data_IF_383577219766
#
_entry.id   IF_383577219766
#
_cell.length_a   1.000
_cell.length_b   1.000
_cell.length_c   1.000
_cell.angle_alpha   90.00
_cell.angle_beta   90.00
_cell.angle_gamma   90.00
#
_symmetry.space_group_name_H-M   'P 1'
#
loop_
_entity.id
_entity.type
_entity.pdbx_description
1 polymer ?
#
# COMPACT_ATOMS: atom_id res chain seq x y z
N UNK A 1 -22.61 -0.59 -1.33
CA UNK A 1 -22.38 -0.95 -0.10
C UNK A 1 -21.21 0.16 -0.01
N UNK A 2 -20.23 0.95 1.15
CA UNK A 2 -19.78 1.53 1.15
C UNK A 2 -18.39 1.05 1.45
N UNK A 3 -17.31 1.01 0.66
CA UNK A 3 -16.42 0.54 1.09
C UNK A 3 -15.16 1.10 2.34
N UNK A 4 -15.36 1.09 2.98
CA UNK A 4 -14.78 1.30 4.57
C UNK A 4 -13.17 0.90 3.86
N UNK A 5 -12.44 1.48 3.47
CA UNK A 5 -11.13 1.09 3.32
C UNK A 5 -10.10 2.01 4.37
N UNK A 6 -9.78 1.13 5.32
CA UNK A 6 -8.65 1.13 6.62
C UNK A 6 -7.83 1.49 5.70
N UNK A 7 -7.12 2.68 5.77
CA UNK A 7 -5.67 3.63 4.95
C UNK A 7 -5.45 3.27 6.09
N UNK A 8 -3.85 2.82 5.83
CA UNK A 8 -3.12 2.88 7.17
C UNK A 8 -3.06 4.63 7.70
N UNK A 9 -2.66 4.69 9.01
CA UNK A 9 -2.49 5.76 9.78
C UNK A 9 -2.11 6.71 8.86
N UNK A 10 -2.45 7.65 8.77
CA UNK A 10 -1.83 8.91 7.64
C UNK A 10 -1.59 9.89 9.07
N UNK A 11 -0.01 10.95 8.78
CA UNK A 11 -0.97 12.03 10.00
C UNK A 11 -0.88 12.63 8.98
N UNK A 12 -1.91 14.14 9.18
CA UNK A 12 -2.45 15.13 8.28
C UNK A 12 -2.24 16.64 9.16
N UNK A 13 -1.74 17.47 8.56
CA UNK A 13 -2.04 19.01 9.13
C UNK A 13 -3.14 20.17 8.89
N UNK A 14 -3.46 20.85 9.86
CA UNK A 14 -4.56 21.54 9.58
C UNK A 14 -4.13 22.75 9.29
N UNK A 15 -4.58 23.07 7.91
CA UNK A 15 -4.25 24.54 7.11
C UNK A 15 -5.14 25.73 7.28
N UNK A 16 -6.04 25.74 8.30
CA UNK A 16 -7.15 26.75 8.61
C UNK A 16 -6.73 26.71 9.91
N UNK A 17 -7.05 28.74 10.42
CA UNK A 17 -6.69 28.79 12.01
C UNK A 17 -7.49 28.01 13.10
N UNK A 18 -8.83 28.17 12.61
CA UNK A 18 -9.90 27.45 13.21
C UNK A 18 -10.79 26.49 12.61
N UNK A 19 -10.63 24.73 12.77
CA UNK A 19 -11.45 23.91 12.47
C UNK A 19 -12.14 22.95 13.27
N UNK A 20 -13.61 23.10 13.09
CA UNK A 20 -14.40 21.99 13.89
C UNK A 20 -13.93 20.58 13.63
N UNK A 21 -13.89 20.01 14.59
CA UNK A 21 -14.06 18.50 14.98
C UNK A 21 -15.21 18.13 15.51
N UNK A 22 -15.85 17.42 14.47
CA UNK A 22 -17.51 17.07 14.47
C UNK A 22 -17.59 15.56 14.95
N UNK A 23 -18.70 14.71 15.87
CA UNK A 23 -18.91 13.82 16.06
C UNK A 23 -19.24 13.07 14.93
N UNK A 24 -20.01 13.48 13.99
CA UNK A 24 -19.69 12.17 12.38
C UNK A 24 -19.86 13.33 11.30
N UNK A 25 -19.42 12.59 10.44
CA UNK A 25 -18.60 13.36 8.85
C UNK A 25 -20.00 13.78 8.47
N UNK A 26 -20.39 14.98 8.96
CA UNK A 26 -21.40 16.02 8.13
C UNK A 26 -21.36 17.04 8.68
N UNK A 27 -21.73 18.05 8.33
CA UNK A 27 -21.99 19.72 8.64
C UNK A 27 -22.78 19.81 9.63
N UNK A 28 -23.81 19.13 10.08
CA UNK A 28 -25.10 19.13 10.76
C UNK A 28 -24.96 18.23 12.10
N UNK A 29 -23.88 17.59 11.97
CA UNK A 29 -23.07 16.64 13.38
C UNK A 29 -22.34 17.79 13.97
N UNK A 30 -23.10 17.58 15.76
CA UNK A 30 -21.99 18.18 16.76
C UNK A 30 -20.79 18.61 16.64
N UNK A 31 -20.38 19.94 17.05
CA UNK A 31 -19.10 20.13 17.03
C UNK A 31 -18.17 19.67 18.20
N UNK A 32 -17.44 19.15 18.45
CA UNK A 32 -17.09 18.44 19.68
C UNK A 32 -15.47 19.10 19.78
N UNK A 33 -15.55 20.06 19.43
CA UNK A 33 -14.13 20.71 19.65
C UNK A 33 -13.52 21.34 18.15
N UNK A 34 -12.10 21.70 18.79
CA UNK A 34 -11.37 22.81 17.38
C UNK A 34 -9.92 22.33 17.63
N UNK A 35 -10.00 22.38 16.11
CA UNK A 35 -8.32 22.19 16.00
C UNK A 35 -7.59 23.15 15.43
N UNK A 36 -6.58 23.74 15.27
CA UNK A 36 -5.42 25.00 14.48
C UNK A 36 -5.20 24.88 13.85
N UNK A 37 -4.14 25.89 12.94
CA UNK A 37 -3.45 26.06 11.75
C UNK A 37 -2.07 24.91 12.20
N UNK A 38 -1.60 24.10 11.56
CA UNK A 38 -0.04 23.68 11.84
C UNK A 38 0.12 22.23 12.06
N UNK A 39 -1.51 21.79 13.08
CA UNK A 39 -1.60 20.94 14.14
C UNK A 39 -1.18 19.70 13.21
N UNK A 40 -0.92 18.75 14.10
CA UNK A 40 -0.95 17.70 13.06
C UNK A 40 -1.64 16.37 14.12
N UNK A 41 -2.36 15.62 13.33
CA UNK A 41 -3.34 14.21 13.69
C UNK A 41 -3.16 12.92 12.85
N UNK A 42 -3.55 12.09 13.90
CA UNK A 42 -3.57 10.57 13.49
C UNK A 42 -4.75 10.95 12.65
N UNK A 43 -5.12 10.48 11.40
CA UNK A 43 -6.17 10.18 10.33
C UNK A 43 -6.36 8.67 10.33
N UNK A 44 -8.05 8.24 10.93
CA UNK A 44 -7.36 6.71 11.23
C UNK A 44 -8.22 6.24 10.54
N UNK A 45 -9.32 6.95 9.37
CA UNK A 45 -10.38 6.82 8.09
C UNK A 45 -10.53 7.87 7.47
N UNK A 46 -11.70 7.78 6.56
CA UNK A 46 -11.94 8.95 5.42
C UNK A 46 -13.11 8.36 4.78
N UNK A 47 -14.30 8.95 4.97
CA UNK A 47 -15.62 8.88 4.98
C UNK A 47 -16.22 10.48 3.92
N UNK A 48 -16.43 10.40 2.61
CA UNK A 48 -17.31 11.49 2.08
C UNK A 48 -16.36 13.09 2.04
N UNK A 49 -15.27 12.67 2.10
CA UNK A 49 -14.48 14.18 1.95
C UNK A 49 -14.57 14.47 3.36
N UNK A 50 -14.41 13.58 4.44
CA UNK A 50 -14.20 14.17 6.16
C UNK A 50 -13.35 13.15 6.27
N UNK A 51 -12.56 13.51 7.50
CA UNK A 51 -11.25 12.49 7.58
C UNK A 51 -11.57 12.14 9.23
N UNK A 52 -11.37 11.11 9.60
CA UNK A 52 -11.65 10.60 11.53
C UNK A 52 -10.03 10.76 11.87
N UNK A 53 -10.19 11.55 12.96
CA UNK A 53 -8.64 11.87 13.71
C UNK A 53 -8.80 10.97 15.12
N UNK A 54 -7.48 11.14 15.38
CA UNK A 54 -7.76 10.33 17.00
C UNK A 54 -7.15 11.88 17.46
N UNK A 55 -8.40 12.34 18.09
CA UNK A 55 -8.42 13.91 18.76
C UNK A 55 -8.72 13.52 20.48
N UNK A 56 -7.76 14.15 21.74
CA UNK A 56 -7.65 14.49 22.90
C UNK A 56 -8.75 12.79 23.58
N UNK A 57 -7.80 11.66 22.81
CA UNK A 57 -8.51 10.40 23.19
C UNK A 57 -9.56 9.89 23.20
N UNK A 58 -10.37 10.82 21.72
CA UNK A 58 -11.43 10.04 21.56
C UNK A 58 -11.06 10.24 20.26
N UNK A 59 -12.10 9.92 19.50
CA UNK A 59 -12.25 9.70 17.69
C UNK A 59 -13.24 11.52 17.44
N UNK A 60 -12.58 12.08 16.43
CA UNK A 60 -13.61 12.81 15.78
C UNK A 60 -13.46 12.88 14.38
N UNK A 61 -14.27 13.82 13.52
CA UNK A 61 -14.45 13.87 11.99
C UNK A 61 -14.29 15.74 11.91
N UNK A 62 -13.22 15.43 10.99
CA UNK A 62 -12.12 16.71 9.96
C UNK A 62 -12.60 17.07 8.71
N UNK A 63 -13.20 18.26 8.10
CA UNK A 63 -13.32 17.96 6.83
C UNK A 63 -11.71 17.83 6.06
N UNK A 64 -11.82 17.06 4.65
CA UNK A 64 -10.55 16.92 4.60
C UNK A 64 -10.22 18.10 3.61
N UNK A 65 -11.05 19.12 2.74
CA UNK A 65 -11.08 20.45 2.38
C UNK A 65 -9.79 21.46 3.32
N UNK A 66 -9.47 21.10 4.42
CA UNK A 66 -9.00 22.01 5.21
C UNK A 66 -7.69 21.16 6.25
N UNK A 67 -7.14 20.38 5.66
CA UNK A 67 -6.13 19.41 5.97
C UNK A 67 -5.31 18.70 4.92
N UNK A 68 -4.01 18.84 5.02
CA UNK A 68 -2.63 18.43 4.28
C UNK A 68 -2.09 17.14 4.83
N UNK A 69 -1.86 16.15 3.74
CA UNK A 69 -1.22 14.70 4.24
C UNK A 69 0.46 15.34 4.48
N UNK A 70 0.67 14.90 5.82
CA UNK A 70 2.41 14.93 6.24
C UNK A 70 3.20 13.28 6.09
N UNK A 71 4.43 13.49 6.12
CA UNK A 71 4.97 12.05 6.70
C UNK A 71 5.68 12.40 8.05
N UNK A 72 4.88 12.93 8.80
CA UNK A 72 5.14 12.83 9.95
C UNK A 72 4.93 11.35 10.47
N UNK A 73 5.88 10.74 11.38
CA UNK A 73 5.65 9.38 12.28
C UNK A 73 4.49 9.79 13.20
N UNK A 74 3.90 8.96 13.18
CA UNK A 74 2.72 8.19 14.30
C UNK A 74 3.30 7.14 15.27
N UNK A 75 2.53 7.02 16.54
CA UNK A 75 3.08 5.91 17.20
C UNK A 75 2.06 5.34 17.84
N UNK A 76 1.91 4.32 18.70
CA UNK A 76 1.01 3.78 19.20
C UNK A 76 1.28 3.48 20.67
N UNK A 77 0.59 3.37 22.05
CA UNK A 77 0.41 2.96 23.05
C UNK A 77 0.45 1.72 23.36
N UNK A 78 1.70 0.90 23.93
CA UNK A 78 1.38 -0.55 24.35
C UNK A 78 0.78 -0.76 26.07
N UNK A 79 0.96 -0.16 26.53
CA UNK A 79 0.37 -0.26 28.19
C UNK A 79 -0.87 0.32 28.20
N UNK A 80 -1.27 -0.47 29.54
CA UNK A 80 -2.44 0.17 29.64
C UNK A 80 -3.14 2.05 30.10
N UNK A 81 -2.43 2.45 30.53
CA UNK A 81 -1.94 4.08 30.74
C UNK A 81 -0.62 4.40 30.93
N UNK A 82 -0.38 5.43 29.83
CA UNK A 82 0.82 6.13 30.31
C UNK A 82 0.75 8.21 30.24
N UNK A 83 1.39 8.53 31.30
CA UNK A 83 1.23 9.51 31.49
C UNK A 83 1.82 10.39 30.27
N UNK A 84 1.12 11.82 30.40
CA UNK A 84 1.29 12.93 29.56
C UNK A 84 1.77 13.94 30.03
N UNK A 85 3.37 14.50 29.83
CA UNK A 85 3.67 15.01 30.74
C UNK A 85 3.82 16.95 30.14
N UNK A 86 4.26 17.18 30.61
CA UNK A 86 4.44 19.42 30.50
C UNK A 86 5.72 19.51 29.91
N UNK A 87 6.99 18.27 30.12
CA UNK A 87 8.15 18.34 29.58
C UNK A 87 8.95 16.90 29.29
N UNK A 88 10.16 16.96 28.56
CA UNK A 88 10.60 15.67 28.23
C UNK A 88 11.31 14.53 29.60
N UNK A 89 10.89 14.48 30.70
CA UNK A 89 11.05 14.43 31.71
C UNK A 89 10.39 13.39 32.72
N UNK A 90 10.73 12.49 33.64
CA UNK A 90 9.48 11.89 34.77
C UNK A 90 9.35 13.63 35.99
N UNK A 91 10.53 14.00 35.85
CA UNK A 91 10.04 15.20 36.61
C UNK A 91 9.24 16.33 36.13
N UNK A 92 9.01 16.24 34.93
CA UNK A 92 8.26 17.31 34.53
C UNK A 92 6.31 16.76 35.08
N UNK A 93 5.74 17.50 35.45
CA UNK A 93 4.75 18.19 36.07
C UNK A 93 3.23 16.74 34.72
N UNK A 94 2.57 15.74 35.34
CA UNK A 94 1.69 15.12 34.57
C UNK A 94 0.59 15.75 34.25
N UNK A 95 0.04 15.91 33.02
CA UNK A 95 -1.01 17.11 32.78
C UNK A 95 -2.18 15.64 32.64
N UNK A 96 -1.70 14.77 32.13
CA UNK A 96 -2.81 13.59 32.08
C UNK A 96 -2.53 12.48 31.66
N UNK A 97 -3.44 11.65 30.97
CA UNK A 97 -3.14 10.10 30.96
C UNK A 97 -3.45 9.76 28.97
N UNK A 98 -2.96 8.68 28.56
CA UNK A 98 -3.36 8.37 27.40
C UNK A 98 -3.55 7.13 27.29
N UNK A 99 -4.42 6.10 27.06
CA UNK A 99 -4.91 4.93 27.14
C UNK A 99 -3.96 3.64 26.38
N UNK A 100 -4.02 2.92 26.42
CA UNK A 100 -3.64 1.55 25.48
C UNK A 100 -4.41 1.60 24.16
N UNK A 101 -3.38 1.32 23.47
CA UNK A 101 -4.03 1.42 21.89
C UNK A 101 -4.34 3.14 20.80
N UNK A 102 -4.08 4.27 21.91
CA UNK A 102 -3.92 4.96 21.46
C UNK A 102 -2.76 5.50 20.59
N UNK A 103 -2.83 6.13 19.57
CA UNK A 103 -2.13 6.29 18.70
C UNK A 103 -1.79 8.10 18.08
N UNK A 104 -0.90 8.55 18.38
CA UNK A 104 -0.31 9.66 18.59
C UNK A 104 0.54 9.83 16.90
N UNK A 105 0.58 11.66 16.63
CA UNK A 105 1.59 11.75 15.27
C UNK A 105 2.14 12.13 16.50
N UNK A 106 4.05 12.48 16.36
CA UNK A 106 4.60 12.61 16.88
C UNK A 106 5.50 13.95 16.03
N UNK A 107 5.82 15.17 16.97
CA UNK A 107 5.90 16.21 16.27
C UNK A 107 7.49 16.18 16.51
N UNK A 108 7.92 15.65 17.51
CA UNK A 108 9.71 15.80 17.64
C UNK A 108 9.90 14.61 19.06
N UNK A 109 11.33 14.36 18.93
CA UNK A 109 11.76 12.94 19.82
C UNK A 109 12.52 14.02 20.91
N UNK A 110 12.31 14.32 22.00
CA UNK A 110 14.09 14.46 22.59
C UNK A 110 14.06 13.70 23.60
N UNK A 111 15.06 13.34 23.78
CA UNK A 111 16.09 12.47 25.03
C UNK A 111 15.18 10.84 25.48
N UNK A 112 14.07 10.44 24.23
CA UNK A 112 13.91 9.36 24.28
C UNK A 112 12.09 9.73 24.71
N UNK A 113 11.45 10.90 24.87
CA UNK A 113 10.28 11.24 25.02
C UNK A 113 9.54 11.78 23.28
N UNK A 114 8.38 11.42 23.30
CA UNK A 114 8.08 12.12 21.94
C UNK A 114 6.86 13.30 22.11
N UNK A 115 7.01 13.90 21.59
CA UNK A 115 6.00 15.44 21.51
C UNK A 115 5.09 14.95 20.65
N UNK A 116 3.71 15.37 21.07
CA UNK A 116 2.16 15.02 21.21
C UNK A 116 1.59 16.24 21.31
N UNK A 117 0.65 16.15 20.19
CA UNK A 117 -0.52 17.38 20.61
C UNK A 117 -1.56 17.00 21.60
N UNK A 118 -1.75 17.09 22.42
CA UNK A 118 -2.89 16.55 23.71
C UNK A 118 -3.22 18.07 25.00
N UNK A 119 -4.84 17.87 24.97
CA UNK A 119 -5.17 18.80 26.35
C UNK A 119 -5.20 20.13 25.25
N UNK A 120 -4.95 20.67 24.00
CA UNK A 120 -4.64 21.78 23.44
C UNK A 120 -3.60 22.15 23.24
N UNK A 121 -2.47 21.21 23.49
CA UNK A 121 -1.07 22.08 23.15
C UNK A 121 -0.10 21.20 23.25
N UNK A 122 1.00 21.44 22.64
CA UNK A 122 2.31 20.40 22.83
C UNK A 122 2.36 19.70 24.16
N UNK A 123 2.61 18.05 24.43
CA UNK A 123 3.07 17.82 25.48
C UNK A 123 3.79 16.45 25.17
N UNK A 124 4.87 15.61 26.39
CA UNK A 124 5.62 14.73 26.03
C UNK A 124 5.12 13.62 27.02
N UNK A 125 5.03 12.43 25.70
CA UNK A 125 4.98 11.23 26.43
C UNK A 125 5.84 9.96 26.23
N UNK A 126 6.51 8.80 27.16
CA UNK A 126 7.99 8.63 27.38
C UNK A 126 7.97 7.48 26.31
N UNK A 127 8.90 7.02 25.07
CA UNK A 127 8.60 6.49 23.70
C UNK A 127 8.81 5.48 23.88
N UNK A 128 10.11 5.16 25.02
CA UNK A 128 9.74 3.32 25.37
C UNK A 128 8.49 2.38 26.04
N UNK A 129 7.20 2.83 25.98
CA UNK A 129 5.94 3.13 26.08
C UNK A 129 5.29 2.87 24.73
N UNK A 130 5.94 3.21 23.67
CA UNK A 130 5.36 3.44 22.04
C UNK A 130 5.90 2.05 21.17
N UNK A 131 5.06 1.81 20.51
CA UNK A 131 5.57 1.14 19.67
C UNK A 131 5.44 1.79 17.81
N UNK A 132 5.96 1.54 16.95
CA UNK A 132 5.28 1.86 15.40
C UNK A 132 4.07 1.30 15.35
N UNK A 133 3.02 1.91 14.67
CA UNK A 133 1.26 1.64 14.56
C UNK A 133 2.08 0.51 13.70
N UNK A 134 1.40 -0.60 13.44
CA UNK A 134 1.13 -1.69 12.93
C UNK A 134 0.65 -1.21 11.29
N UNK A 135 0.56 -1.83 10.25
CA UNK A 135 0.40 -1.07 9.10
C UNK A 135 -1.40 -1.55 9.42
N UNK A 136 -1.95 -1.19 8.78
CA UNK A 136 -3.44 -1.70 8.90
C UNK A 136 -3.21 -3.23 8.09
N UNK A 137 -3.39 -4.40 8.92
CA UNK A 137 -3.52 -5.68 8.78
C UNK A 137 -4.32 -5.71 7.21
N UNK A 138 -4.38 -6.27 6.27
CA UNK A 138 -5.26 -6.49 5.39
C UNK A 138 -6.08 -7.52 5.28
N UNK A 139 -7.26 -7.27 5.31
CA UNK A 139 -8.39 -8.46 5.70
C UNK A 139 -8.06 -9.60 5.23
N UNK A 140 -7.81 -10.50 6.26
CA UNK A 140 -7.36 -12.03 6.10
C UNK A 140 -8.68 -13.12 5.53
N UNK A 141 -8.61 -13.87 4.84
CA UNK A 141 -9.35 -15.39 4.14
C UNK A 141 -9.84 -16.30 5.65
N UNK A 142 -10.46 -17.57 5.08
CA UNK A 142 -10.09 -18.58 5.77
C UNK A 142 -9.10 -19.37 5.13
N UNK A 143 -8.79 -19.84 3.69
CA UNK A 143 -7.51 -19.65 2.87
C UNK A 143 -5.74 -19.32 3.26
N UNK A 144 -6.15 -18.36 4.40
CA UNK A 144 -4.81 -17.68 4.72
C UNK A 144 -4.11 -16.86 3.78
N UNK A 145 -5.23 -16.53 2.89
CA UNK A 145 -4.75 -15.13 1.78
C UNK A 145 -5.11 -13.91 2.40
N UNK A 146 -4.21 -12.47 2.27
CA UNK A 146 -4.73 -11.75 2.51
C UNK A 146 -5.33 -10.79 1.39
N UNK A 147 -5.87 -9.63 1.60
CA UNK A 147 -5.78 -8.64 0.68
C UNK A 147 -5.63 -7.55 0.39
N UNK A 148 -4.68 -7.42 -1.45
CA UNK A 148 -4.07 -6.45 -1.48
C UNK A 148 -4.73 -5.33 -2.06
N UNK A 149 -4.33 -3.81 -1.31
CA UNK A 149 -4.76 -2.65 -1.29
C UNK A 149 -4.84 -2.31 -2.29
N UNK A 150 -6.48 -1.76 -2.54
CA UNK A 150 -6.38 -1.10 -4.12
C UNK A 150 -5.07 -0.28 -4.43
N UNK A 151 -4.78 0.35 -3.61
CA UNK A 151 -3.70 1.24 -4.26
C UNK A 151 -2.52 1.39 -3.14
N UNK A 152 -0.74 1.91 -3.15
CA UNK A 152 -0.49 2.22 -2.79
C UNK A 152 0.87 2.67 -2.99
N UNK A 153 2.04 2.68 -2.20
CA UNK A 153 3.39 3.65 -2.67
C UNK A 153 4.00 3.02 -3.95
N UNK A 154 4.23 3.56 -4.93
CA UNK A 154 5.21 2.63 -6.26
C UNK A 154 3.20 1.71 -6.80
N UNK A 155 2.29 1.44 -6.18
CA UNK A 155 1.54 0.44 -7.26
C UNK A 155 0.07 0.91 -7.22
N UNK A 156 -1.20 0.45 -7.86
CA UNK A 156 -2.14 0.65 -7.92
C UNK A 156 -2.54 -0.85 -8.58
N UNK A 157 -4.20 -0.98 -7.87
CA UNK A 157 -5.13 -2.66 -8.30
C UNK A 157 -5.43 -2.47 -9.77
N UNK A 158 -5.37 -2.55 -10.79
CA UNK A 158 -6.13 -2.99 -11.82
C UNK A 158 -7.25 -3.86 -11.85
N UNK A 159 -7.39 -4.26 -11.35
CA UNK A 159 -8.85 -5.20 -10.59
C UNK A 159 -9.66 -4.73 -9.47
N UNK A 160 -10.49 -5.30 -9.69
CA UNK A 160 -11.65 -5.20 -8.99
C UNK A 160 -10.94 -5.98 -7.08
N UNK A 161 -11.62 -5.55 -6.11
CA UNK A 161 -10.92 -6.07 -5.47
C UNK A 161 -11.35 -7.81 -4.62
N UNK A 162 -12.47 -8.89 -5.43
CA UNK A 162 -12.56 -9.45 -5.26
C UNK A 162 -11.61 -10.32 -5.83
N UNK A 163 -10.71 -9.85 -6.54
CA UNK A 163 -9.72 -10.50 -7.50
C UNK A 163 -8.33 -10.87 -6.82
N UNK A 164 -7.92 -9.71 -5.84
CA UNK A 164 -6.81 -9.26 -5.20
C UNK A 164 -6.65 -10.06 -3.73
N UNK A 165 -6.85 -11.42 -3.78
CA UNK A 165 -6.20 -11.63 -2.71
C UNK A 165 -5.33 -13.08 -2.90
N UNK A 166 -4.34 -13.32 -1.98
CA UNK A 166 -2.99 -14.24 -2.46
C UNK A 166 -2.74 -14.23 -1.15
N UNK A 167 -1.78 -15.02 -1.19
CA UNK A 167 -0.82 -15.57 0.10
C UNK A 167 0.33 -14.36 1.12
N UNK A 168 0.36 -14.15 1.95
CA UNK A 168 1.05 -13.09 3.18
C UNK A 168 2.41 -12.56 2.10
N UNK A 169 2.98 -13.68 1.38
CA UNK A 169 4.71 -13.55 0.62
C UNK A 169 4.19 -13.14 -0.41
N UNK A 170 3.09 -13.28 -1.67
CA UNK A 170 3.03 -12.83 -2.54
C UNK A 170 2.15 -11.66 -2.46
N UNK A 171 1.58 -10.99 -1.78
CA UNK A 171 1.17 -9.39 -1.49
C UNK A 171 1.93 -8.49 -0.94
N UNK A 172 2.39 -8.78 -0.05
CA UNK A 172 3.54 -7.84 0.77
C UNK A 172 4.95 -7.73 0.00
N UNK A 173 5.27 -8.68 -0.55
CA UNK A 173 6.33 -9.02 -1.64
C UNK A 173 6.21 -7.62 -2.97
N UNK A 174 4.72 -8.08 -3.24
CA UNK A 174 4.42 -7.05 -4.73
C UNK A 174 4.67 -5.58 -3.95
N UNK A 175 3.58 -4.98 -2.67
CA UNK A 175 4.08 -3.93 -2.18
C UNK A 175 5.62 -3.26 -1.70
N UNK A 176 6.73 -3.91 -1.29
CA UNK A 176 7.91 -4.10 -1.21
C UNK A 176 8.42 -3.50 -2.38
N UNK A 177 8.34 -4.94 -3.65
CA UNK A 177 8.31 -4.47 -5.07
C UNK A 177 8.10 -3.37 -5.59
N UNK A 178 7.40 -2.86 -5.83
CA UNK A 178 6.52 -1.65 -6.48
C UNK A 178 6.29 -0.05 -5.58
N UNK A 179 6.60 -0.49 -4.12
CA UNK A 179 7.35 0.63 -3.06
C UNK A 179 9.05 1.21 -3.69
N UNK A 180 10.29 0.04 -3.46
CA UNK A 180 11.71 -0.18 -4.27
C UNK A 180 11.36 0.31 -5.42
N UNK A 181 11.12 0.33 -6.66
CA UNK A 181 10.70 0.47 -7.66
C UNK A 181 10.14 2.14 -7.97
N UNK A 182 8.81 2.44 -6.81
CA UNK A 182 9.22 4.03 -7.21
C UNK A 182 9.78 4.74 -6.17
N UNK A 183 10.72 4.25 -5.60
CA UNK A 183 12.11 4.90 -4.75
C UNK A 183 13.03 5.32 -6.08
N UNK A 184 13.11 3.91 -6.84
CA UNK A 184 14.65 4.20 -7.56
C UNK A 184 13.88 4.88 -8.84
N UNK A 185 12.87 4.82 -9.35
CA UNK A 185 12.49 5.43 -10.37
C UNK A 185 11.16 6.38 -10.04
N UNK A 186 11.06 7.39 -9.46
CA UNK A 186 9.98 8.40 -9.01
C UNK A 186 9.24 8.56 -10.33
N UNK A 187 9.67 8.85 -11.45
CA UNK A 187 8.91 9.22 -12.56
C UNK A 187 8.75 8.01 -13.38
N UNK A 188 8.68 7.38 -13.36
CA UNK A 188 8.82 6.01 -14.40
C UNK A 188 7.00 5.53 -14.28
N UNK A 189 6.48 5.65 -13.53
CA UNK A 189 4.60 5.36 -13.36
C UNK A 189 4.81 4.65 -12.28
N UNK A 190 3.67 3.62 -11.75
CA UNK A 190 3.72 2.94 -10.67
C UNK A 190 3.07 1.87 -11.86
N UNK A 191 3.43 0.61 -10.50
CA UNK A 191 3.33 -0.90 -11.18
C UNK A 191 1.91 -0.65 -11.11
N UNK A 192 0.75 -1.42 -12.46
CA UNK A 192 -0.03 -2.30 -12.19
C UNK A 192 -0.53 -3.71 -11.83
N UNK A 193 -0.94 -3.78 -11.03
CA UNK A 193 -0.70 -5.07 -9.87
C UNK A 193 -2.46 -5.98 -10.59
N UNK A 194 -2.20 -6.70 -11.96
CA UNK A 194 -3.69 -7.32 -12.41
C UNK A 194 -4.79 -8.07 -11.38
N UNK A 195 -4.71 -10.04 -11.67
CA UNK A 195 -5.02 -10.37 -11.20
C UNK A 195 -4.56 -11.34 -10.19
N UNK A 196 -5.09 -11.70 -8.82
CA UNK A 196 -4.24 -12.14 -8.20
C UNK A 196 -5.38 -13.23 -8.04
N UNK A 197 -5.69 -13.89 -6.83
CA UNK A 197 -6.88 -15.18 -6.63
C UNK A 197 -8.11 -14.00 -6.10
N UNK A 198 -9.12 -15.46 -6.09
CA UNK A 198 -10.39 -15.21 -5.25
C UNK A 198 -10.34 -14.91 -3.61
N UNK A 199 -11.09 -14.56 -2.61
CA UNK A 199 -11.07 -14.69 -1.30
C UNK A 199 -10.91 -15.97 -0.86
N UNK A 200 -11.18 -16.79 -0.92
CA UNK A 200 -10.75 -18.25 -0.90
C UNK A 200 -9.74 -19.01 -1.55
N UNK A 201 -9.19 -18.82 -3.09
CA UNK A 201 -9.06 -19.43 -4.17
C UNK A 201 -10.65 -19.90 -4.82
N UNK A 202 -9.51 -20.59 -5.79
CA UNK A 202 -10.42 -21.10 -6.94
C UNK A 202 -10.64 -20.89 -7.89
N UNK A 203 -11.35 -21.40 -9.08
CA UNK A 203 -10.82 -21.10 -10.31
C UNK A 203 -11.52 -19.75 -10.75
N UNK A 204 -10.88 -18.72 -11.47
CA UNK A 204 -11.50 -17.77 -11.90
C UNK A 204 -11.51 -18.00 -13.56
N UNK A 205 -12.53 -17.23 -13.84
CA UNK A 205 -13.39 -16.82 -15.28
C UNK A 205 -11.99 -16.74 -16.32
N UNK A 206 -11.38 -17.39 -17.30
CA UNK A 206 -10.25 -16.75 -18.00
C UNK A 206 -9.00 -17.20 -17.94
N UNK A 207 -8.80 -17.95 -16.59
CA UNK A 207 -7.53 -18.04 -15.95
C UNK A 207 -7.61 -19.58 -15.75
N UNK A 208 -6.40 -20.17 -15.84
CA UNK A 208 -6.15 -22.06 -15.65
C UNK A 208 -5.50 -21.56 -14.09
N UNK A 209 -4.81 -20.96 -13.89
CA UNK A 209 -3.63 -20.32 -12.71
C UNK A 209 -4.93 -19.86 -11.51
N UNK A 210 -3.98 -19.05 -10.95
CA UNK A 210 -4.49 -18.14 -9.64
C UNK A 210 -5.84 -18.29 -8.81
N UNK A 211 -5.17 -19.78 -8.47
CA UNK A 211 -6.05 -20.23 -7.84
C UNK A 211 -5.79 -20.66 -6.33
N UNK A 212 -4.12 -20.62 -5.89
CA UNK A 212 -3.89 -20.73 -4.45
C UNK A 212 -3.41 -19.43 -3.89
N UNK A 213 -3.44 -18.01 -4.41
CA UNK A 213 -2.82 -17.02 -4.02
C UNK A 213 -1.46 -16.96 -4.26
N UNK A 214 -0.78 -17.65 -5.26
CA UNK A 214 0.70 -17.64 -5.38
C UNK A 214 1.08 -17.11 -7.05
N UNK A 215 -0.49 -16.66 -7.90
CA UNK A 215 0.08 -15.93 -9.14
C UNK A 215 -0.32 -14.52 -8.98
N UNK A 216 0.13 -14.30 -10.23
CA UNK A 216 -0.66 -12.67 -10.48
C UNK A 216 0.34 -11.82 -11.60
N UNK A 217 -1.07 -11.45 -12.36
CA UNK A 217 -0.74 -10.61 -13.45
C UNK A 217 0.01 -9.45 -13.36
N UNK A 218 0.78 -8.88 -13.59
CA UNK A 218 1.11 -7.51 -13.82
C UNK A 218 1.22 -6.70 -14.90
N UNK A 219 0.33 -5.96 -15.06
CA UNK A 219 0.74 -4.58 -16.43
C UNK A 219 1.93 -4.48 -16.86
N UNK A 220 1.91 -4.29 -18.09
CA UNK A 220 3.57 -3.67 -18.60
C UNK A 220 3.51 -2.35 -18.52
N UNK A 221 4.66 -2.20 -18.18
CA UNK A 221 5.18 -0.32 -18.16
C UNK A 221 5.42 -0.16 -19.01
N UNK A 222 5.06 1.35 -18.97
CA UNK A 222 4.87 1.98 -20.03
C UNK A 222 5.72 3.43 -19.70
N UNK A 223 6.31 3.44 -21.07
CA UNK A 223 7.53 4.68 -21.25
C UNK A 223 6.66 5.81 -20.58
N UNK A 224 5.07 6.80 -21.01
CA UNK A 224 4.94 7.65 -20.20
C UNK A 224 4.55 7.56 -19.10
N UNK A 225 4.25 6.38 -18.02
CA UNK A 225 4.21 6.43 -16.45
C UNK A 225 2.98 6.37 -16.08
N UNK A 226 2.09 6.15 -17.60
CA UNK A 226 0.40 6.29 -17.13
C UNK A 226 -0.50 5.15 -16.71
N UNK A 227 -1.20 4.97 -15.71
CA UNK A 227 -1.61 4.20 -14.95
C UNK A 227 -2.54 3.42 -15.79
N UNK A 228 -2.34 2.59 -17.21
CA UNK A 228 -3.39 2.13 -17.68
C UNK A 228 -2.34 1.07 -18.24
N UNK A 229 -3.44 0.23 -18.89
CA UNK A 229 -2.49 -0.80 -19.77
C UNK A 229 -2.01 -0.73 -21.38
N UNK A 230 -1.50 -1.58 -21.53
CA UNK A 230 -0.06 -1.76 -23.25
C UNK A 230 -0.19 -2.63 -23.67
N UNK A 231 -0.51 -2.78 -24.48
CA UNK A 231 0.65 -4.18 -25.34
C UNK A 231 1.69 -4.25 -25.68
N UNK A 232 3.01 -5.30 -25.83
CA UNK A 232 4.35 -4.92 -26.18
C UNK A 232 4.32 -4.45 -27.74
N UNK A 233 3.11 -4.48 -28.56
CA UNK A 233 3.29 -3.54 -29.83
C UNK A 233 2.71 -2.18 -30.04
N UNK A 234 2.52 -1.87 -28.54
CA UNK A 234 2.21 -0.47 -28.65
C UNK A 234 3.28 0.79 -28.34
N UNK A 235 3.19 2.03 -29.15
CA UNK A 235 4.44 2.65 -28.71
C UNK A 235 5.22 3.32 -27.50
N UNK A 236 4.24 2.98 -26.64
CA UNK A 236 4.33 3.42 -25.16
C UNK A 236 4.62 2.50 -24.42
N UNK A 237 4.86 1.01 -24.93
CA UNK A 237 5.46 -0.34 -24.64
C UNK A 237 7.19 0.10 -23.75
N UNK A 238 7.66 -0.28 -22.71
CA UNK A 238 9.05 -0.30 -22.99
C UNK A 238 9.34 -1.03 -22.22
N UNK A 239 10.64 -2.14 -22.87
CA UNK A 239 10.72 -3.50 -22.92
C UNK A 239 12.08 -3.23 -21.78
N UNK A 240 12.99 -1.95 -22.09
CA UNK A 240 13.86 -1.35 -20.83
C UNK A 240 13.38 -1.69 -19.14
N UNK A 241 12.11 -1.07 -18.88
CA UNK A 241 10.86 -0.96 -17.74
C UNK A 241 10.81 -2.47 -17.59
N UNK A 242 9.80 -2.87 -18.40
CA UNK A 242 9.63 -4.68 -17.48
C UNK A 242 11.14 -5.29 -17.98
N UNK A 243 11.71 -5.44 -18.29
CA UNK A 243 13.17 -6.17 -17.94
C UNK A 243 13.40 -6.09 -16.79
N UNK A 244 13.94 -4.93 -16.75
CA UNK A 244 14.32 -4.09 -15.23
C UNK A 244 13.32 -4.52 -14.15
N UNK A 245 12.29 -4.06 -14.08
CA UNK A 245 11.13 -4.75 -13.31
C UNK A 245 11.48 -6.52 -12.80
N UNK A 246 11.58 -7.11 -13.99
CA UNK A 246 11.42 -8.55 -13.78
C UNK A 246 13.08 -8.94 -13.20
N UNK A 247 13.96 -8.17 -13.79
CA UNK A 247 15.19 -8.79 -13.22
C UNK A 247 16.02 -8.35 -12.05
N UNK A 248 15.32 -7.11 -11.47
CA UNK A 248 15.60 -6.44 -10.48
C UNK A 248 14.83 -6.12 -9.15
N UNK A 249 13.43 -6.51 -9.39
CA UNK A 249 12.71 -6.15 -8.43
C UNK A 249 12.24 -7.72 -7.88
N UNK A 250 11.33 -8.57 -8.95
CA UNK A 250 10.78 -9.33 -8.91
C UNK A 250 11.54 -10.65 -8.53
N UNK A 251 12.89 -10.80 -8.99
CA UNK A 251 14.29 -11.61 -8.70
C UNK A 251 14.41 -11.29 -7.15
N UNK A 252 14.50 -10.36 -6.56
CA UNK A 252 14.80 -10.24 -5.24
C UNK A 252 14.54 -9.97 -4.31
N UNK A 253 12.63 -9.91 -4.53
CA UNK A 253 11.33 -10.24 -3.46
C UNK A 253 10.43 -10.73 -3.92
N UNK A 254 11.22 -12.06 -4.55
CA UNK A 254 10.04 -12.91 -4.72
C UNK A 254 11.17 -14.59 -5.30
N UNK A 255 10.93 -15.84 -4.39
CA UNK A 255 11.39 -16.88 -5.40
C UNK A 255 10.49 -17.36 -5.95
N UNK A 256 10.73 -16.48 -7.66
CA UNK A 256 10.47 -16.36 -8.59
C UNK A 256 10.60 -18.03 -9.68
N UNK A 257 8.96 -18.81 -9.86
CA UNK A 257 8.82 -20.49 -10.28
C UNK A 257 8.64 -19.79 -11.84
N UNK A 258 8.00 -19.14 -12.39
CA UNK A 258 7.40 -18.56 -13.46
C UNK A 258 7.18 -17.46 -13.97
N UNK A 259 7.64 -16.93 -14.73
CA UNK A 259 6.61 -15.86 -15.77
C UNK A 259 6.34 -16.40 -17.09
N UNK A 260 5.27 -15.73 -17.57
CA UNK A 260 4.52 -15.88 -18.47
C UNK A 260 4.47 -14.36 -19.38
N UNK A 261 5.80 -14.35 -20.55
CA UNK A 261 5.27 -13.14 -21.04
C UNK A 261 6.35 -12.99 -22.36
N UNK A 262 5.68 -12.49 -23.45
CA UNK A 262 5.67 -12.83 -24.81
C UNK A 262 6.57 -11.87 -25.57
N UNK A 263 7.44 -10.79 -24.89
CA UNK A 263 8.43 -9.80 -25.28
C UNK A 263 9.48 -11.05 -25.51
N UNK A 264 9.73 -10.91 -26.73
CA UNK A 264 11.16 -11.88 -27.55
C UNK A 264 12.44 -11.41 -26.79
N UNK A 265 13.00 -9.89 -26.72
CA UNK A 265 13.54 -9.41 -25.81
C UNK A 265 13.91 -10.29 -24.15
N UNK A 266 12.60 -10.88 -23.90
CA UNK A 266 12.92 -11.29 -22.34
C UNK A 266 12.40 -12.47 -22.33
N UNK A 267 12.12 -13.13 -22.86
CA UNK A 267 11.70 -14.46 -22.60
C UNK A 267 12.66 -15.62 -23.66
N UNK A 268 13.06 -16.63 -22.59
CA UNK A 268 14.19 -17.48 -22.87
C UNK A 268 13.54 -18.88 -23.23
N UNK A 269 12.45 -19.36 -22.61
CA UNK A 269 11.74 -20.50 -22.80
C UNK A 269 10.55 -20.62 -23.63
N UNK A 270 10.43 -21.21 -24.29
CA UNK A 270 9.74 -21.70 -25.12
C UNK A 270 8.74 -22.91 -24.89
N UNK A 271 7.10 -23.06 -24.89
CA UNK A 271 6.64 -24.12 -24.74
C UNK A 271 6.66 -25.09 -25.76
N UNK A 272 6.52 -26.23 -26.05
CA UNK A 272 5.99 -26.89 -27.54
C UNK A 272 5.11 -28.05 -26.72
N UNK A 273 3.47 -28.38 -27.70
CA UNK A 273 2.89 -29.59 -27.56
C UNK A 273 2.75 -30.15 -29.08
N UNK A 274 2.84 -31.66 -28.33
CA UNK A 274 2.75 -32.40 -30.02
C UNK A 274 3.96 -32.16 -30.44
N UNK A 275 5.07 -31.60 -30.14
CA UNK A 275 6.00 -31.08 -30.92
C UNK A 275 5.97 -29.52 -31.49
N UNK A 276 4.92 -28.67 -31.94
CA UNK A 276 4.70 -27.76 -32.35
C UNK A 276 4.51 -26.41 -30.96
N UNK A 277 4.69 -25.38 -31.71
CA UNK A 277 5.26 -24.22 -31.00
C UNK A 277 3.85 -23.56 -31.21
N UNK A 278 3.29 -22.97 -30.35
CA UNK A 278 1.85 -21.52 -30.36
C UNK A 278 2.12 -20.61 -31.32
N UNK A 279 1.33 -20.25 -31.53
CA UNK A 279 1.33 -19.31 -32.55
C UNK A 279 1.94 -18.03 -32.06
N UNK A 280 1.59 -17.42 -30.88
CA UNK A 280 2.26 -16.74 -30.39
C UNK A 280 3.36 -16.54 -30.28
N UNK A 281 4.38 -17.87 -29.94
CA UNK A 281 5.40 -18.24 -29.34
C UNK A 281 6.21 -19.02 -30.81
N UNK A 282 6.59 -18.18 -31.81
CA UNK A 282 6.89 -18.48 -33.03
C UNK A 282 8.46 -18.02 -32.85
N UNK A 283 8.47 -16.63 -32.48
CA UNK A 283 9.69 -15.38 -32.58
C UNK A 283 10.86 -16.55 -31.16
N UNK A 284 12.05 -16.23 -32.16
CA UNK A 284 13.14 -17.01 -31.27
C UNK A 284 13.29 -16.01 -30.03
N UNK A 285 13.48 -16.72 -29.16
CA UNK A 285 14.33 -15.94 -27.79
C UNK A 285 15.73 -14.61 -28.42
N UNK A 286 15.51 -13.34 -27.85
CA UNK A 286 16.48 -12.54 -28.27
C UNK A 286 17.29 -13.22 -27.07
N UNK A 287 18.93 -12.50 -27.56
CA UNK A 287 19.86 -12.54 -26.72
C UNK A 287 20.07 -12.15 -25.20
N UNK A 288 19.01 -11.09 -25.10
CA UNK A 288 19.01 -10.80 -23.32
C UNK A 288 17.88 -11.47 -22.89
N UNK A 289 17.07 -12.38 -22.66
CA UNK A 289 16.39 -13.42 -22.53
C UNK A 289 16.73 -13.76 -20.79
N UNK A 290 15.63 -14.12 -20.39
CA UNK A 290 15.68 -14.62 -18.68
C UNK A 290 15.29 -16.08 -18.73
N UNK A 291 15.59 -16.92 -17.95
CA UNK A 291 15.77 -18.44 -17.59
C UNK A 291 14.38 -18.80 -17.09
N UNK A 292 14.03 -17.81 -16.26
CA UNK A 292 12.60 -18.15 -15.67
C UNK A 292 11.48 -17.03 -16.43
N UNK A 293 11.40 -16.87 -18.03
CA UNK A 293 10.82 -16.37 -18.50
C UNK A 293 10.20 -17.12 -19.50
N UNK A 294 8.91 -17.72 -19.70
CA UNK A 294 8.18 -18.39 -20.78
C UNK A 294 7.48 -17.73 -21.87
N UNK A 295 7.71 -17.43 -23.26
CA UNK A 295 6.49 -17.13 -23.67
C UNK A 295 5.07 -18.01 -23.94
N UNK A 296 4.41 -17.44 -23.53
CA UNK A 296 2.94 -18.08 -23.53
C UNK A 296 1.94 -17.57 -24.14
N UNK A 297 0.65 -18.21 -24.99
CA UNK A 297 -0.81 -17.73 -25.55
C UNK A 297 -1.42 -16.39 -24.54
N UNK A 298 -1.14 -15.51 -25.64
CA UNK A 298 -2.14 -14.82 -24.81
C UNK A 298 -1.31 -13.52 -23.71
N UNK A 299 -0.54 -13.21 -23.60
CA UNK A 299 0.61 -12.49 -22.68
C UNK A 299 1.57 -11.55 -23.13
N UNK A 300 0.39 -10.97 -23.99
CA UNK A 300 1.49 -9.59 -24.86
C UNK A 300 1.00 -8.17 -24.26
N UNK A 301 0.12 -8.49 -23.23
CA UNK A 301 -0.35 -6.89 -22.55
C UNK A 301 -0.01 -6.82 -20.38
N UNK A 302 0.19 -8.21 -20.83
CA UNK A 302 0.89 -8.35 -19.06
C UNK A 302 1.88 -9.58 -18.70
N UNK A 303 3.00 -9.40 -17.93
CA UNK A 303 2.85 -10.69 -17.95
C UNK A 303 2.44 -11.24 -16.60
N UNK A 304 2.25 -13.02 -16.70
CA UNK A 304 2.08 -13.41 -15.34
C UNK A 304 2.84 -13.97 -14.63
N UNK A 305 2.82 -14.30 -13.19
CA UNK A 305 4.36 -14.56 -12.49
C UNK A 305 3.26 -15.38 -11.40
N UNK A 306 4.56 -16.63 -10.84
CA UNK A 306 4.39 -17.29 -10.30
C UNK A 306 5.29 -17.39 -9.54
N UNK A 307 4.71 -17.69 -8.03
CA UNK A 307 5.74 -17.59 -6.97
C UNK A 307 5.57 -19.31 -6.67
N UNK A 308 7.05 -19.65 -5.92
CA UNK A 308 7.60 -20.93 -5.36
C UNK A 308 6.81 -20.96 -3.87
#
# INVERSE_FOLDING_TARGET
>A
MFSSSVIASQTVRIEVDRLNVRAAPNTRASVIGTVAVGQVYVSIASQSGWRRIWFDNRTGWVSSRYVSRTNKKSKKVKVGSLNVRSGPGTHYRTIGQTSNNAEWAVAETRGGWDKIYFGGSHRWIYGKFLNNPNPPRPPKSNAGFIQLPAKGKGFYSAKPSNRSWGLPRLVYGLQKSSLAWHRDHPNWGKIGIGDLSLKQGGRISGHVSHQRGEDVDIRLIRKDGAAKGTTIYQKHYSSKRNLEYIKTYLKKYFEVDLIFFNDNKVFSMLPSHNGKRYGDCRKKPGSTGVAYVMCWPNHHDHFHLRIK
#
